data_IF_206070164966
#
_entry.id   IF_206070164966
#
_cell.length_a   1.000
_cell.length_b   1.000
_cell.length_c   1.000
_cell.angle_alpha   90.00
_cell.angle_beta   90.00
_cell.angle_gamma   90.00
#
_symmetry.space_group_name_H-M   'P 1'
#
loop_
_entity.id
_entity.type
_entity.pdbx_description
1 polymer ?
#
# COMPACT_ATOMS: atom_id res chain seq x y z
N UNK A 1 2.95 -20.45 7.68
CA UNK A 1 2.31 -19.05 7.53
C UNK A 1 0.86 -18.52 6.23
N UNK A 2 0.09 -18.23 6.19
CA UNK A 2 -0.73 -18.15 5.42
C UNK A 2 -0.63 -16.79 4.74
N UNK A 3 -0.45 -16.49 3.64
CA UNK A 3 -0.25 -15.70 2.52
C UNK A 3 -1.77 -15.00 2.71
N UNK A 4 -1.68 -13.32 2.61
CA UNK A 4 -3.02 -12.75 2.58
C UNK A 4 -3.02 -11.48 1.51
N UNK A 5 -4.32 -11.59 0.71
CA UNK A 5 -4.05 -10.49 -0.05
C UNK A 5 -5.40 -9.37 0.56
N UNK A 6 -4.73 -8.02 -0.02
CA UNK A 6 -5.84 -6.85 0.41
C UNK A 6 -5.53 -6.02 -1.28
N UNK A 7 -7.12 -5.26 -1.21
CA UNK A 7 -7.24 -4.71 -1.99
C UNK A 7 -7.80 -3.22 -1.62
N UNK A 8 -7.08 -2.05 -2.15
CA UNK A 8 -6.99 -0.61 -1.20
C UNK A 8 -7.46 0.00 -2.90
N UNK A 9 -8.73 0.55 -3.18
CA UNK A 9 -8.94 1.57 -3.93
C UNK A 9 -8.48 2.85 -3.83
N UNK A 10 -7.67 3.53 -4.12
CA UNK A 10 -7.01 4.82 -3.76
C UNK A 10 -7.79 6.23 -5.10
N UNK A 11 -8.63 7.08 -4.06
CA UNK A 11 -9.48 8.19 -5.43
C UNK A 11 -8.11 9.10 -5.46
N UNK A 12 -7.34 9.36 -4.38
CA UNK A 12 -6.24 10.62 -4.56
C UNK A 12 -4.97 10.00 -5.05
N UNK A 13 -5.09 8.89 -5.20
CA UNK A 13 -3.67 9.06 -6.52
C UNK A 13 -3.53 9.95 -7.71
N UNK A 14 -3.10 10.68 -7.88
CA UNK A 14 -3.14 11.97 -8.81
C UNK A 14 -1.83 12.14 -9.33
N UNK A 15 -1.13 11.78 -8.67
CA UNK A 15 0.45 12.08 -8.89
C UNK A 15 1.42 11.14 -8.43
N UNK A 16 2.61 11.14 -9.97
CA UNK A 16 3.57 9.96 -9.64
C UNK A 16 4.33 10.49 -8.36
N UNK A 17 4.63 11.44 -7.86
CA UNK A 17 4.82 11.25 -6.67
C UNK A 17 4.86 11.11 -5.37
N UNK A 18 2.99 10.92 -5.40
CA UNK A 18 1.78 10.73 -3.98
C UNK A 18 2.31 8.92 -4.59
N UNK A 19 2.22 8.36 -5.86
CA UNK A 19 2.89 7.05 -5.95
C UNK A 19 4.38 6.28 -5.41
N UNK A 20 4.89 7.16 -6.28
CA UNK A 20 6.36 6.82 -4.89
C UNK A 20 6.02 6.35 -3.97
N UNK A 21 5.94 7.60 -3.21
CA UNK A 21 5.57 7.27 -1.92
C UNK A 21 5.15 6.42 -1.34
N UNK A 22 3.58 6.07 -2.01
CA UNK A 22 3.03 5.16 -1.41
C UNK A 22 4.14 3.59 -1.53
N UNK A 23 4.42 3.21 -2.49
CA UNK A 23 5.42 2.46 -2.63
C UNK A 23 6.67 2.58 -1.32
N UNK A 24 7.17 3.65 -1.49
CA UNK A 24 7.98 3.16 -0.58
C UNK A 24 7.65 2.76 1.13
N UNK A 25 6.74 3.49 1.17
CA UNK A 25 6.18 3.37 2.45
C UNK A 25 5.30 1.95 2.79
N UNK A 26 4.81 1.18 1.46
CA UNK A 26 4.57 -0.13 1.63
C UNK A 26 5.53 -0.91 1.69
N UNK A 27 6.58 -0.86 0.51
CA UNK A 27 7.83 -1.65 0.57
C UNK A 27 8.85 -1.70 2.16
N UNK A 28 8.61 -0.44 2.89
CA UNK A 28 9.14 -0.53 4.06
C UNK A 28 8.42 -1.33 5.62
N UNK A 29 7.06 -1.94 4.67
CA UNK A 29 6.40 -3.24 5.87
C UNK A 29 7.65 -4.52 5.82
N UNK A 30 8.21 -4.99 6.79
CA UNK A 30 8.46 -6.23 7.07
C UNK A 30 7.16 -7.31 6.43
N UNK A 31 7.50 -8.33 5.26
CA UNK A 31 6.53 -9.18 5.43
C UNK A 31 5.71 -9.46 4.00
N UNK A 32 5.86 -7.66 3.49
CA UNK A 32 5.44 -7.72 2.41
C UNK A 32 6.01 -8.96 1.10
N UNK A 33 5.41 -9.61 0.47
CA UNK A 33 5.33 -10.60 -0.90
C UNK A 33 5.31 -10.16 -2.05
N UNK A 34 4.81 -9.33 -2.38
CA UNK A 34 3.83 -8.55 -3.50
C UNK A 34 3.13 -7.28 -3.56
N UNK A 35 3.64 -6.01 -3.87
CA UNK A 35 2.82 -5.26 -4.26
C UNK A 35 2.89 -4.75 -6.01
N UNK A 36 1.37 -4.96 -6.19
CA UNK A 36 0.98 -4.75 -7.50
C UNK A 36 0.03 -3.35 -7.63
N UNK A 37 0.04 -2.19 -8.48
CA UNK A 37 -0.09 -0.88 -8.26
C UNK A 37 -0.72 -0.32 -9.69
N UNK A 38 -2.50 -0.85 -9.83
CA UNK A 38 -2.73 0.12 -11.24
C UNK A 38 -3.55 1.26 -10.90
N UNK A 39 -2.59 2.15 -11.44
CA UNK A 39 -2.74 3.51 -11.48
C UNK A 39 -4.32 4.00 -12.62
N UNK A 40 -4.39 3.05 -13.43
CA UNK A 40 -5.19 3.50 -13.99
C UNK A 40 -6.79 3.27 -13.46
N UNK A 41 -6.95 2.04 -13.14
CA UNK A 41 -8.23 1.96 -12.24
C UNK A 41 -7.64 2.43 -10.83
N UNK A 42 -6.74 2.61 -10.03
CA UNK A 42 -6.57 3.60 -8.83
C UNK A 42 -6.71 2.50 -7.76
N UNK A 43 -6.45 1.01 -8.05
CA UNK A 43 -6.15 0.51 -6.87
C UNK A 43 -4.79 -0.30 -6.76
N UNK A 44 -4.47 -0.81 -5.58
CA UNK A 44 -3.17 -1.45 -4.37
C UNK A 44 -3.70 -3.37 -4.63
N UNK A 45 -2.92 -4.02 -4.68
CA UNK A 45 -3.07 -5.01 -4.12
C UNK A 45 -1.93 -4.90 -3.42
N UNK A 46 -1.90 -6.30 -2.27
CA UNK A 46 -0.91 -6.06 -1.53
C UNK A 46 -0.90 -7.92 -1.28
N UNK A 47 0.26 -8.28 -1.69
CA UNK A 47 0.36 -9.65 -0.93
C UNK A 47 0.79 -9.85 0.12
N UNK A 48 0.99 -10.15 1.54
CA UNK A 48 1.59 -10.34 2.48
C UNK A 48 1.20 -11.96 3.34
N UNK A 49 2.60 -12.09 3.86
CA UNK A 49 2.65 -13.27 4.89
C UNK A 49 2.50 -12.42 6.17
N UNK A 50 1.23 -13.13 6.58
CA UNK A 50 0.44 -12.86 8.03
C UNK A 50 0.60 -13.82 9.26
N UNK A 51 1.23 -13.13 10.52
CA UNK A 51 0.45 -13.05 11.78
C UNK A 51 0.28 -11.88 12.16
N UNK A 52 0.90 -10.92 12.17
CA UNK A 52 0.30 -9.63 13.00
C UNK A 52 0.04 -8.25 12.41
N UNK A 53 -0.20 -8.37 10.68
CA UNK A 53 -0.29 -7.19 10.42
C UNK A 53 -1.84 -7.29 9.83
N UNK A 54 -2.49 -5.90 10.90
CA UNK A 54 -3.21 -5.71 10.51
C UNK A 54 -3.77 -4.84 8.74
N UNK A 55 -4.82 -4.92 8.10
CA UNK A 55 -5.36 -4.48 7.04
C UNK A 55 -5.86 -2.99 7.09
N UNK A 56 -5.87 -2.41 8.18
CA UNK A 56 -6.60 -1.35 8.78
C UNK A 56 -5.26 -0.43 8.55
N UNK A 57 -4.12 -0.63 9.77
CA UNK A 57 -2.58 -0.33 9.71
C UNK A 57 -2.42 -0.13 8.28
N UNK A 58 -2.45 -1.17 7.54
CA UNK A 58 -1.84 -0.96 5.72
C UNK A 58 -2.43 0.33 5.14
N UNK A 59 -3.49 0.18 5.42
CA UNK A 59 -4.58 1.45 4.48
C UNK A 59 -4.31 2.46 5.38
N UNK A 60 -3.88 2.91 6.57
CA UNK A 60 -3.61 4.09 6.91
C UNK A 60 -2.31 4.44 6.39
N UNK A 61 -1.35 3.75 6.35
CA UNK A 61 -0.20 4.23 5.86
C UNK A 61 -0.05 4.38 4.85
N UNK A 62 -0.98 3.96 3.87
CA UNK A 62 -1.05 4.08 2.45
C UNK A 62 -1.62 5.65 2.23
N UNK A 63 -2.63 5.78 3.12
CA UNK A 63 -3.14 6.99 3.20
C UNK A 63 -2.39 8.32 3.22
N UNK A 64 -1.50 7.82 4.81
CA UNK A 64 -0.47 9.11 4.77
C UNK A 64 0.29 9.29 4.10
N UNK A 65 1.12 8.28 3.41
CA UNK A 65 1.84 8.51 2.44
C UNK A 65 1.76 9.27 0.63
N UNK A 66 0.41 8.55 0.83
CA UNK A 66 -0.13 9.48 -0.64
C UNK A 66 -0.62 11.04 -0.07
N UNK A 67 -0.67 10.87 0.91
CA UNK A 67 -1.44 12.74 1.29
C UNK A 67 -0.18 13.82 2.08
N UNK A 68 0.60 13.10 2.79
CA UNK A 68 1.84 13.97 3.59
C UNK A 68 3.16 14.08 2.52
N UNK A 69 3.01 13.35 1.61
CA UNK A 69 4.48 12.84 0.54
C UNK A 69 5.59 12.26 2.11
N UNK A 70 5.55 12.47 3.17
CA UNK A 70 6.70 12.17 4.16
C UNK A 70 5.97 10.77 4.84
N UNK A 71 7.29 10.05 5.21
CA UNK A 71 7.66 9.36 6.08
C UNK A 71 8.96 9.45 6.75
#
# INVERSE_FOLDING_TARGET
>A
MKARSLKIHQTNMYCQKCFNNAIIAISAIDNIKSLDIDMVNKNINIIYKDSTLDNERIRNMINKAITTGHL
#
